data_IF_423629028567
#
_entry.id   IF_423629028567
#
_cell.length_a   1.000
_cell.length_b   1.000
_cell.length_c   1.000
_cell.angle_alpha   90.00
_cell.angle_beta   90.00
_cell.angle_gamma   90.00
#
_symmetry.space_group_name_H-M   'P 1'
#
loop_
_entity.id
_entity.type
_entity.pdbx_description
1 polymer ?
#
# COMPACT_ATOMS: atom_id res chain seq x y z
N UNK A 1 -20.78 16.15 -7.82
CA UNK A 1 -21.03 14.81 -8.46
C UNK A 1 -19.55 14.22 -9.05
N UNK A 2 -18.79 13.79 -7.80
CA UNK A 2 -17.44 12.85 -8.37
C UNK A 2 -17.85 12.25 -9.90
N UNK A 3 -17.03 12.73 -10.73
CA UNK A 3 -16.95 12.38 -12.20
C UNK A 3 -17.05 10.85 -12.10
N UNK A 4 -17.54 9.46 -12.44
CA UNK A 4 -17.78 8.55 -12.53
C UNK A 4 -15.85 7.99 -13.31
N UNK A 5 -15.74 8.83 -14.10
CA UNK A 5 -14.73 8.31 -15.03
C UNK A 5 -13.12 8.50 -14.13
N UNK A 6 -13.57 9.11 -13.20
CA UNK A 6 -12.35 9.29 -12.39
C UNK A 6 -12.44 8.36 -10.98
N UNK A 7 -13.93 8.18 -10.41
CA UNK A 7 -14.14 6.75 -9.22
C UNK A 7 -13.23 5.70 -10.18
N UNK A 8 -14.20 5.39 -11.32
CA UNK A 8 -13.64 3.93 -12.06
C UNK A 8 -12.40 3.97 -12.49
N UNK A 9 -11.53 4.57 -12.93
CA UNK A 9 -10.11 4.54 -12.73
C UNK A 9 -9.10 4.23 -12.07
N UNK A 10 -9.34 4.49 -10.72
CA UNK A 10 -8.81 4.78 -9.45
C UNK A 10 -9.22 3.75 -8.21
N UNK A 11 -10.58 2.69 -8.87
CA UNK A 11 -11.33 1.62 -8.73
C UNK A 11 -11.85 2.06 -6.81
N UNK A 12 -12.76 3.28 -7.57
CA UNK A 12 -13.29 3.81 -6.36
C UNK A 12 -14.70 3.15 -6.47
N UNK A 13 -15.52 3.11 -7.61
CA UNK A 13 -16.81 3.02 -7.78
C UNK A 13 -17.19 2.16 -8.78
N UNK A 14 -17.10 0.61 -8.67
CA UNK A 14 -17.09 -0.52 -9.46
C UNK A 14 -18.66 -0.86 -8.70
N UNK A 15 -19.54 -0.04 -8.30
CA UNK A 15 -20.58 -0.59 -7.84
C UNK A 15 -21.35 -1.21 -9.36
N UNK A 16 -21.54 -2.27 -9.90
CA UNK A 16 -22.14 -2.98 -10.73
C UNK A 16 -23.75 -2.14 -10.38
N UNK A 17 -23.66 -1.34 -11.76
CA UNK A 17 -24.83 -0.51 -11.54
C UNK A 17 -26.16 -1.33 -12.58
N UNK A 18 -26.65 -2.48 -11.34
CA UNK A 18 -27.79 -3.09 -12.28
C UNK A 18 -28.61 -2.79 -12.71
N UNK A 19 -28.79 -1.60 -13.34
CA UNK A 19 -29.32 -0.38 -13.87
C UNK A 19 -28.96 -0.28 -15.33
N UNK A 20 -28.91 -2.16 -15.94
CA UNK A 20 -28.73 -2.20 -17.40
C UNK A 20 -29.44 -1.26 -18.51
N UNK A 21 -30.49 -0.29 -17.71
CA UNK A 21 -30.86 0.31 -19.12
C UNK A 21 -30.18 1.91 -19.02
N UNK A 22 -29.13 2.32 -18.53
CA UNK A 22 -28.82 3.33 -19.13
C UNK A 22 -26.86 3.36 -19.66
N UNK A 23 -26.40 1.75 -19.29
CA UNK A 23 -25.42 1.55 -20.17
C UNK A 23 -26.13 0.67 -21.64
N UNK A 24 -26.22 1.90 -23.06
CA UNK A 24 -26.36 1.45 -24.53
C UNK A 24 -25.95 -0.10 -24.59
N UNK A 25 -25.32 -0.13 -25.98
CA UNK A 25 -24.79 -1.12 -26.25
C UNK A 25 -23.28 -1.04 -26.26
N UNK A 26 -22.62 -1.43 -25.39
CA UNK A 26 -21.22 -1.05 -24.70
C UNK A 26 -20.69 -0.46 -23.45
N UNK A 27 -19.91 -1.53 -22.99
CA UNK A 27 -19.16 -1.30 -21.94
C UNK A 27 -18.80 0.35 -22.37
N UNK A 28 -18.70 1.37 -22.01
CA UNK A 28 -17.54 2.25 -22.40
C UNK A 28 -16.26 1.65 -22.26
N UNK A 29 -15.07 2.12 -23.58
CA UNK A 29 -13.76 1.59 -23.67
C UNK A 29 -13.20 2.30 -22.53
N UNK A 30 -12.03 1.73 -22.06
CA UNK A 30 -11.36 2.25 -20.92
C UNK A 30 -10.31 3.29 -21.66
N UNK A 31 -9.97 3.31 -22.73
CA UNK A 31 -9.24 5.08 -23.53
C UNK A 31 -10.89 5.83 -23.03
N UNK A 32 -12.07 5.80 -23.64
CA UNK A 32 -12.53 6.49 -23.25
C UNK A 32 -12.92 7.35 -21.73
N UNK A 33 -13.10 6.69 -20.99
CA UNK A 33 -13.00 6.73 -18.95
C UNK A 33 -11.74 7.54 -19.05
N UNK A 34 -10.82 7.27 -19.58
CA UNK A 34 -9.32 8.16 -19.02
C UNK A 34 -9.35 9.72 -20.21
N UNK A 35 -9.82 9.80 -21.52
CA UNK A 35 -10.26 10.65 -21.91
C UNK A 35 -11.39 11.76 -21.26
N UNK A 36 -12.10 11.46 -20.70
CA UNK A 36 -12.82 11.83 -19.47
C UNK A 36 -12.39 12.21 -18.94
N UNK A 37 -11.97 11.80 -17.84
CA UNK A 37 -10.57 11.93 -16.82
C UNK A 37 -9.53 12.79 -17.38
N UNK A 38 -9.34 12.63 -18.40
CA UNK A 38 -8.02 13.55 -18.88
C UNK A 38 -8.88 15.39 -18.83
N UNK A 39 -10.20 15.27 -19.78
CA UNK A 39 -10.95 16.12 -20.23
C UNK A 39 -11.17 16.88 -18.37
N UNK A 40 -11.89 16.41 -17.63
CA UNK A 40 -12.73 16.51 -16.39
C UNK A 40 -12.06 16.78 -15.48
N UNK A 41 -10.97 16.01 -14.82
CA UNK A 41 -10.65 15.76 -13.64
C UNK A 41 -8.75 15.76 -13.35
N UNK A 42 -8.20 16.17 -14.83
CA UNK A 42 -6.59 16.47 -14.49
C UNK A 42 -5.88 15.22 -14.36
N UNK A 43 -7.00 14.00 -14.73
CA UNK A 43 -5.62 12.72 -14.66
C UNK A 43 -5.38 12.04 -15.97
N UNK A 44 -4.06 12.55 -16.14
CA UNK A 44 -3.20 12.42 -17.53
C UNK A 44 -3.51 10.97 -17.14
N UNK A 45 -2.64 10.01 -16.53
CA UNK A 45 -2.83 8.64 -16.67
C UNK A 45 -3.54 7.62 -15.47
N UNK A 46 -3.25 6.64 -15.36
CA UNK A 46 -4.26 5.60 -14.18
C UNK A 46 -3.67 5.91 -12.86
N UNK A 47 -2.14 5.63 -13.07
CA UNK A 47 -1.43 6.03 -11.69
C UNK A 47 -0.65 7.11 -11.47
N UNK A 48 -1.51 8.27 -11.73
CA UNK A 48 -0.49 9.15 -12.06
C UNK A 48 -1.32 9.82 -9.92
N UNK A 49 -0.18 10.72 -9.69
CA UNK A 49 -0.67 11.38 -8.33
C UNK A 49 -1.91 11.56 -8.00
N UNK A 50 -2.47 11.61 -6.51
CA UNK A 50 -3.59 12.43 -6.58
C UNK A 50 -3.86 13.63 -6.46
N UNK A 51 -4.71 13.66 -7.25
CA UNK A 51 -4.90 15.99 -7.45
C UNK A 51 -5.47 16.26 -6.26
N UNK A 52 -5.33 17.82 -5.63
CA UNK A 52 -5.75 18.27 -4.86
C UNK A 52 -7.72 18.18 -4.38
N UNK A 53 -8.21 18.47 -5.71
CA UNK A 53 -9.65 18.01 -5.39
C UNK A 53 -10.37 16.02 -4.88
N UNK A 54 -9.27 15.76 -5.24
CA UNK A 54 -9.37 14.41 -4.95
C UNK A 54 -9.08 14.41 -3.25
N UNK A 55 -7.55 14.83 -2.67
CA UNK A 55 -7.60 14.77 -1.38
C UNK A 55 -8.58 15.55 -0.78
N UNK A 56 -9.26 16.76 -0.94
CA UNK A 56 -10.87 17.20 -0.52
C UNK A 56 -11.29 16.63 -0.91
N UNK A 57 -11.89 15.98 -1.29
CA UNK A 57 -13.20 14.63 -1.54
C UNK A 57 -12.97 13.56 -0.02
N UNK A 58 -11.66 13.04 0.03
CA UNK A 58 -11.18 11.97 0.82
C UNK A 58 -11.57 13.24 2.42
N UNK A 59 -10.94 14.65 2.48
CA UNK A 59 -11.42 15.03 3.84
C UNK A 59 -12.78 14.72 4.19
N UNK A 60 -13.99 14.67 3.60
CA UNK A 60 -15.19 14.82 3.28
C UNK A 60 -15.90 13.67 3.10
N UNK A 61 -14.97 12.76 3.03
CA UNK A 61 -15.59 11.20 2.62
C UNK A 61 -15.42 10.15 3.36
N UNK A 62 -15.54 9.35 3.07
CA UNK A 62 -15.00 7.74 3.44
C UNK A 62 -13.56 7.68 3.45
N UNK A 63 -12.77 7.62 4.47
CA UNK A 63 -11.03 7.42 4.76
C UNK A 63 -10.76 6.05 4.90
N UNK A 64 -9.95 5.48 3.52
CA UNK A 64 -9.27 4.20 3.63
C UNK A 64 -8.08 4.51 3.47
N UNK A 65 -7.49 3.65 4.11
CA UNK A 65 -5.66 4.05 4.90
C UNK A 65 -5.13 3.05 3.45
N UNK A 66 -4.41 4.09 2.01
CA UNK A 66 -3.64 3.51 1.64
C UNK A 66 -4.35 2.71 0.72
N UNK A 67 -5.27 2.52 0.50
CA UNK A 67 -6.13 1.64 -0.20
C UNK A 67 -7.88 2.35 -0.62
N UNK A 68 -8.25 1.76 -2.07
CA UNK A 68 -9.50 2.22 -2.43
C UNK A 68 -10.55 0.95 -2.00
N UNK A 69 -11.50 1.12 -1.51
CA UNK A 69 -12.55 0.14 -0.91
C UNK A 69 -13.09 -1.03 -2.35
N UNK A 70 -13.01 -0.41 -3.36
CA UNK A 70 -13.64 -1.00 -4.71
C UNK A 70 -12.68 -1.59 -5.47
N UNK A 71 -11.57 -1.84 -5.62
CA UNK A 71 -10.76 -2.29 -6.45
C UNK A 71 -11.54 -3.58 -7.61
N UNK A 72 -11.39 -3.51 -8.44
CA UNK A 72 -12.15 -4.09 -9.45
C UNK A 72 -11.25 -5.61 -9.51
N UNK A 73 -12.20 -6.57 -9.69
CA UNK A 73 -11.73 -8.30 -9.26
C UNK A 73 -11.74 -8.73 -7.54
N UNK A 74 -11.71 -7.41 -6.81
CA UNK A 74 -12.01 -8.27 -5.34
C UNK A 74 -13.24 -8.47 -5.19
N UNK A 75 -14.34 -8.51 -5.82
CA UNK A 75 -15.68 -9.07 -6.16
C UNK A 75 -15.89 -10.67 -6.29
N UNK A 76 -15.06 -10.92 -7.05
CA UNK A 76 -14.85 -11.89 -7.68
C UNK A 76 -14.55 -13.09 -6.85
N UNK A 77 -13.96 -12.69 -5.22
CA UNK A 77 -13.69 -13.54 -3.99
C UNK A 77 -14.66 -14.22 -3.51
N UNK A 78 -15.54 -15.34 -2.91
CA UNK A 78 -16.31 -15.08 -2.72
C UNK A 78 -16.74 -15.11 -1.31
N UNK A 79 -18.26 -14.10 -1.01
CA UNK A 79 -18.48 -13.65 0.04
C UNK A 79 -17.93 -14.67 1.34
N UNK A 80 -16.95 -13.41 2.20
CA UNK A 80 -16.77 -13.98 3.72
C UNK A 80 -18.11 -14.90 4.47
N UNK A 81 -18.10 -15.37 4.69
CA UNK A 81 -18.76 -16.90 5.63
C UNK A 81 -17.68 -17.31 6.77
N UNK A 82 -16.49 -17.91 6.18
CA UNK A 82 -16.00 -18.05 7.24
C UNK A 82 -14.07 -17.97 7.15
N UNK A 83 -13.52 -17.74 8.32
CA UNK A 83 -12.32 -17.88 8.38
C UNK A 83 -11.04 -18.60 7.11
N UNK A 84 -10.83 -18.13 6.15
CA UNK A 84 -9.88 -18.80 5.52
C UNK A 84 -8.72 -18.04 5.23
N UNK A 85 -7.64 -18.99 5.39
CA UNK A 85 -6.19 -18.23 5.29
C UNK A 85 -5.98 -18.31 4.19
N UNK A 86 -4.72 -17.36 4.21
CA UNK A 86 -4.40 -16.53 3.59
C UNK A 86 -3.84 -17.32 1.85
N UNK A 87 -3.41 -18.59 1.92
CA UNK A 87 -3.53 -19.28 0.90
C UNK A 87 -4.29 -19.37 0.02
N UNK A 88 -5.54 -19.61 0.80
CA UNK A 88 -6.78 -19.69 0.15
C UNK A 88 -7.47 -18.80 -0.64
N UNK A 89 -7.11 -17.79 0.02
CA UNK A 89 -7.84 -16.38 -0.68
C UNK A 89 -6.53 -16.26 -1.99
N UNK A 90 -5.54 -16.94 -2.32
CA UNK A 90 -4.94 -16.54 -3.62
C UNK A 90 -5.44 -17.10 -4.80
N UNK A 91 -6.71 -18.75 -3.99
CA UNK A 91 -7.03 -19.65 -5.68
C UNK A 91 -8.16 -18.64 -6.22
N UNK A 92 -8.48 -17.86 -5.70
CA UNK A 92 -9.70 -16.70 -6.58
C UNK A 92 -8.96 -15.65 -7.19
N UNK A 93 -8.17 -15.49 -6.90
CA UNK A 93 -6.89 -14.10 -8.29
C UNK A 93 -6.81 -14.97 -9.41
N UNK A 94 -7.51 -14.02 -10.89
CA UNK A 94 -7.02 -14.96 -11.88
C UNK A 94 -5.29 -14.46 -12.08
N UNK A 95 -4.88 -15.37 -11.80
CA UNK A 95 -3.35 -15.47 -12.21
C UNK A 95 -2.90 -16.63 -13.35
N UNK A 96 -2.22 -15.59 -14.01
CA UNK A 96 -1.43 -16.62 -15.73
C UNK A 96 -1.10 -17.65 -15.36
N UNK A 97 -0.69 -18.22 -16.27
CA UNK A 97 0.03 -19.42 -16.13
C UNK A 97 1.74 -19.05 -15.71
N UNK A 98 2.23 -18.21 -15.92
CA UNK A 98 3.78 -18.02 -15.38
C UNK A 98 3.78 -17.49 -14.41
N UNK A 99 2.60 -16.70 -14.29
CA UNK A 99 2.40 -16.19 -12.51
C UNK A 99 2.30 -17.50 -11.25
N UNK A 100 1.02 -18.95 -11.86
CA UNK A 100 1.33 -19.77 -11.02
C UNK A 100 2.59 -20.49 -11.06
N UNK A 101 3.19 -20.69 -12.08
CA UNK A 101 4.64 -21.95 -12.65
C UNK A 101 5.44 -20.86 -11.38
N UNK A 102 5.33 -19.82 -10.82
CA UNK A 102 6.11 -19.17 -10.45
C UNK A 102 5.94 -19.14 -8.59
N UNK A 103 4.84 -19.07 -8.55
CA UNK A 103 4.64 -19.77 -7.12
C UNK A 103 4.53 -21.00 -6.73
N UNK A 104 4.75 -22.50 -7.53
CA UNK A 104 4.76 -23.26 -7.57
C UNK A 104 6.34 -23.78 -7.33
N UNK A 105 6.94 -22.61 -7.87
CA UNK A 105 8.56 -22.88 -8.40
C UNK A 105 8.98 -23.68 -9.03
N UNK A 106 8.30 -24.16 -9.85
CA UNK A 106 8.78 -24.93 -11.09
C UNK A 106 9.38 -24.72 -12.12
N UNK A 107 10.53 -24.45 -12.40
CA UNK A 107 11.34 -23.58 -13.11
C UNK A 107 11.10 -24.37 -14.92
N UNK A 108 11.44 -25.62 -14.86
CA UNK A 108 10.88 -26.33 -16.04
C UNK A 108 8.79 -25.94 -16.81
N UNK A 109 8.27 -26.06 -15.72
CA UNK A 109 7.02 -25.53 -16.58
C UNK A 109 7.27 -24.17 -16.79
N UNK A 110 7.99 -23.08 -15.99
CA UNK A 110 7.91 -21.92 -16.75
C UNK A 110 8.59 -21.82 -17.93
N UNK A 111 9.81 -22.45 -17.88
CA UNK A 111 10.22 -22.36 -19.41
C UNK A 111 9.76 -22.97 -20.22
N UNK A 112 8.72 -23.12 -20.16
CA UNK A 112 7.96 -24.53 -21.09
C UNK A 112 7.08 -23.70 -21.47
N UNK A 113 6.54 -22.93 -20.30
CA UNK A 113 5.57 -21.55 -20.46
C UNK A 113 5.66 -20.50 -21.46
N UNK A 114 7.06 -20.17 -21.28
CA UNK A 114 7.63 -19.25 -22.21
C UNK A 114 8.10 -19.29 -23.65
N UNK A 115 8.03 -20.69 -23.44
CA UNK A 115 9.52 -21.24 -24.97
C UNK A 115 7.91 -21.43 -25.56
N UNK A 116 6.63 -21.70 -25.36
CA UNK A 116 5.76 -21.23 -25.96
C UNK A 116 4.64 -20.31 -26.08
N UNK A 117 5.53 -19.18 -25.79
CA UNK A 117 4.90 -17.74 -26.45
C UNK A 117 4.32 -16.93 -25.50
N UNK A 118 4.27 -17.20 -23.81
CA UNK A 118 3.54 -17.05 -22.99
C UNK A 118 3.81 -15.34 -22.80
N UNK A 119 2.75 -14.58 -22.75
CA UNK A 119 2.80 -13.11 -22.77
C UNK A 119 3.58 -12.99 -21.54
N UNK A 120 5.03 -12.39 -21.42
CA UNK A 120 5.62 -11.80 -20.34
C UNK A 120 6.24 -10.01 -20.76
N UNK A 121 5.46 -9.64 -22.01
CA UNK A 121 6.36 -8.21 -22.02
C UNK A 121 6.22 -7.34 -21.21
N UNK A 122 5.05 -7.28 -19.85
CA UNK A 122 5.02 -5.90 -18.95
C UNK A 122 6.01 -6.74 -18.24
N UNK A 123 6.40 -7.17 -17.70
CA UNK A 123 7.72 -7.96 -16.67
C UNK A 123 8.92 -7.70 -16.91
N UNK A 124 9.11 -7.74 -17.99
CA UNK A 124 10.25 -7.55 -18.35
C UNK A 124 10.85 -6.02 -18.25
N UNK A 125 12.05 -5.99 -17.77
CA UNK A 125 12.98 -4.26 -18.00
C UNK A 125 12.80 -4.31 -19.33
N UNK A 126 13.04 -3.26 -20.32
CA UNK A 126 13.85 -2.79 -20.99
C UNK A 126 15.06 -2.41 -20.85
N UNK A 127 15.97 -2.22 -21.51
CA UNK A 127 17.29 -2.26 -21.43
C UNK A 127 17.46 -0.76 -21.79
N UNK A 128 16.94 0.48 -22.03
CA UNK A 128 16.81 1.74 -21.87
C UNK A 128 15.79 2.74 -21.57
N UNK A 129 14.93 2.35 -20.67
CA UNK A 129 13.63 2.96 -20.49
C UNK A 129 14.69 3.96 -19.70
N UNK A 130 14.47 5.47 -19.75
CA UNK A 130 14.02 6.73 -19.13
C UNK A 130 13.78 6.41 -17.60
N UNK A 131 14.21 7.17 -16.51
CA UNK A 131 13.56 7.33 -15.20
C UNK A 131 12.43 7.93 -15.33
N UNK A 132 11.76 8.25 -16.43
CA UNK A 132 10.82 9.09 -17.02
C UNK A 132 8.81 7.79 -15.83
N UNK A 133 9.12 7.92 -15.09
CA UNK A 133 7.98 7.00 -14.44
C UNK A 133 6.74 7.61 -15.30
N UNK A 134 6.35 8.45 -16.10
CA UNK A 134 5.25 8.53 -16.90
C UNK A 134 5.07 7.70 -18.30
N UNK A 135 6.37 7.61 -18.89
CA UNK A 135 6.22 6.77 -19.89
C UNK A 135 5.88 4.85 -19.60
N UNK A 136 6.64 4.25 -18.50
CA UNK A 136 6.15 2.98 -17.72
C UNK A 136 4.51 3.04 -17.86
N UNK A 137 3.43 4.36 -17.68
CA UNK A 137 2.30 3.27 -17.55
C UNK A 137 1.15 3.96 -18.58
N UNK A 138 2.29 4.85 -19.79
CA UNK A 138 1.32 4.76 -20.67
C UNK A 138 0.45 3.25 -21.47
N UNK A 139 -1.11 3.63 -21.10
CA UNK A 139 -1.86 2.70 -21.22
C UNK A 139 -2.29 2.56 -23.23
N UNK A 140 -1.03 2.64 -24.11
CA UNK A 140 -1.60 2.78 -25.95
C UNK A 140 -2.75 1.50 -25.91
N UNK A 141 -3.98 2.42 -26.52
CA UNK A 141 -4.96 1.64 -26.89
C UNK A 141 -5.23 0.42 -27.19
N UNK A 142 -6.22 -0.27 -27.23
CA UNK A 142 -6.91 -1.29 -27.86
C UNK A 142 -6.18 -3.22 -27.82
N UNK A 143 -4.75 -2.89 -27.65
CA UNK A 143 -4.42 -4.28 -27.53
C UNK A 143 -3.16 -4.26 -26.07
N UNK A 144 -3.83 -3.80 -25.10
CA UNK A 144 -2.87 -4.05 -23.79
C UNK A 144 -2.54 -5.64 -23.66
N UNK A 145 -1.50 -5.97 -23.45
CA UNK A 145 -1.21 -6.92 -23.22
C UNK A 145 -1.41 -8.46 -21.65
N UNK A 146 -1.43 -9.51 -21.66
CA UNK A 146 -2.18 -9.89 -20.65
C UNK A 146 -1.61 -9.84 -19.13
N UNK A 147 0.08 -9.42 -19.70
CA UNK A 147 0.88 -9.17 -18.26
C UNK A 147 0.90 -8.02 -17.94
N UNK A 148 0.16 -7.58 -18.83
CA UNK A 148 0.29 -5.39 -18.54
C UNK A 148 -1.06 -5.50 -17.30
N UNK A 149 -2.21 -6.49 -17.93
CA UNK A 149 -3.65 -6.50 -17.25
C UNK A 149 -3.41 -7.13 -15.83
N UNK A 150 -2.15 -8.09 -16.19
CA UNK A 150 -1.96 -8.71 -14.49
C UNK A 150 -2.00 -7.67 -13.07
N UNK A 151 -2.43 -8.16 -12.31
CA UNK A 151 -2.49 -7.41 -10.46
C UNK A 151 -1.34 -7.58 -9.79
N UNK A 152 0.11 -8.66 -10.38
CA UNK A 152 0.71 -9.35 -10.00
C UNK A 152 1.68 -9.75 -10.88
N UNK A 153 3.18 -10.10 -10.84
CA UNK A 153 3.93 -11.00 -11.61
C UNK A 153 4.59 -11.75 -11.35
N UNK A 154 5.06 -12.68 -11.72
CA UNK A 154 5.82 -14.12 -11.39
C UNK A 154 6.76 -13.58 -10.53
N UNK A 155 7.62 -12.37 -10.30
CA UNK A 155 8.15 -12.44 -9.43
C UNK A 155 7.83 -12.22 -7.74
N UNK A 156 6.75 -11.52 -8.00
CA UNK A 156 5.75 -11.15 -7.20
C UNK A 156 5.33 -12.68 -6.15
N UNK A 157 5.15 -13.36 -7.83
CA UNK A 157 4.25 -15.07 -6.86
C UNK A 157 5.62 -15.70 -6.06
N UNK A 158 6.92 -15.68 -6.69
CA UNK A 158 7.62 -16.52 -6.55
C UNK A 158 8.10 -15.60 -4.93
N UNK A 159 7.86 -14.67 -4.67
CA UNK A 159 8.64 -13.99 -3.16
C UNK A 159 7.45 -14.98 -2.02
N UNK A 160 5.85 -14.57 -2.67
CA UNK A 160 4.71 -14.61 -1.98
C UNK A 160 4.71 -15.63 -1.38
N UNK A 161 5.52 -17.16 -2.37
CA UNK A 161 5.73 -18.29 -1.86
C UNK A 161 7.22 -18.62 -1.47
N UNK A 162 7.74 -18.19 -1.08
CA UNK A 162 9.37 -18.09 -1.24
C UNK A 162 10.07 -19.17 -1.63
N UNK A 163 9.74 -18.73 -2.91
CA UNK A 163 10.66 -19.87 -3.71
C UNK A 163 11.80 -19.16 -4.28
N UNK A 164 12.47 -18.85 -3.36
CA UNK A 164 14.51 -18.51 -3.79
C UNK A 164 15.01 -18.59 -4.76
N UNK A 165 14.53 -20.20 -5.28
CA UNK A 165 15.44 -20.45 -6.48
C UNK A 165 14.66 -20.28 -7.71
N UNK A 166 13.53 -20.56 -7.53
CA UNK A 166 12.76 -19.37 -8.73
C UNK A 166 12.99 -18.12 -9.13
N UNK A 167 12.99 -17.02 -7.81
CA UNK A 167 13.23 -15.72 -7.94
C UNK A 167 14.03 -15.54 -8.55
N UNK A 168 15.50 -16.01 -8.56
CA UNK A 168 16.90 -15.77 -9.14
C UNK A 168 17.19 -16.46 -10.64
N UNK A 169 15.86 -17.45 -10.36
CA UNK A 169 16.19 -18.07 -12.18
C UNK A 169 14.95 -16.63 -13.18
N UNK A 170 13.97 -16.24 -12.67
CA UNK A 170 13.17 -15.14 -12.85
C UNK A 170 13.92 -13.70 -13.44
N UNK A 171 14.87 -13.29 -12.09
CA UNK A 171 15.76 -12.38 -12.59
C UNK A 171 16.70 -11.86 -13.03
N UNK A 172 17.80 -13.33 -12.89
CA UNK A 172 18.91 -13.36 -13.74
C UNK A 172 18.81 -13.95 -14.93
N UNK A 173 18.09 -15.36 -15.47
CA UNK A 173 17.82 -16.12 -16.80
C UNK A 173 16.62 -15.50 -17.28
N UNK A 174 15.39 -15.43 -16.89
CA UNK A 174 14.26 -14.44 -17.39
C UNK A 174 14.41 -12.81 -17.48
N UNK A 175 15.43 -11.89 -17.21
CA UNK A 175 15.29 -10.67 -17.03
C UNK A 175 14.36 -9.89 -16.35
N UNK A 176 13.61 -10.32 -15.67
CA UNK A 176 12.20 -9.71 -14.87
C UNK A 176 12.93 -8.73 -13.94
N UNK A 177 11.90 -7.67 -14.25
CA UNK A 177 12.07 -6.43 -13.43
C UNK A 177 11.85 -6.85 -11.63
N UNK A 178 13.33 -5.89 -11.06
CA UNK A 178 12.95 -6.41 -9.56
C UNK A 178 12.04 -4.79 -9.34
N UNK A 179 11.72 -4.26 -10.20
CA UNK A 179 11.03 -2.97 -9.83
C UNK A 179 9.38 -2.39 -10.68
N UNK A 180 9.01 -4.51 -10.83
CA UNK A 180 7.84 -4.31 -11.37
C UNK A 180 6.45 -3.09 -10.58
N UNK A 181 6.11 -2.45 -11.18
CA UNK A 181 4.77 -2.30 -10.49
C UNK A 181 3.59 -2.53 -11.55
N UNK A 182 2.38 -3.22 -10.90
CA UNK A 182 1.43 -3.62 -11.10
C UNK A 182 -0.18 -2.27 -11.82
N UNK A 183 0.16 -2.44 -13.39
CA UNK A 183 -0.46 -1.26 -13.75
C UNK A 183 -2.34 -1.51 -13.28
N UNK A 184 -2.71 -2.55 -13.59
CA UNK A 184 -4.07 -3.31 -13.53
C UNK A 184 -5.00 -2.66 -12.31
N UNK A 185 -4.18 -2.55 -10.92
CA UNK A 185 -4.70 -2.36 -9.69
C UNK A 185 -4.14 -1.20 -9.52
N UNK A 186 -4.15 0.16 -9.58
CA UNK A 186 -2.58 1.24 -9.46
C UNK A 186 -3.05 1.75 -7.84
N UNK A 187 -3.74 1.85 -7.08
CA UNK A 187 -4.50 1.47 -5.59
C UNK A 187 -3.47 0.94 -5.05
N UNK A 188 -3.26 -0.52 -5.38
CA UNK A 188 -1.78 -1.43 -4.78
C UNK A 188 -1.04 -2.00 -5.37
N UNK A 189 -0.59 -0.68 -6.21
CA UNK A 189 0.40 -1.05 -7.33
C UNK A 189 2.05 -1.34 -6.58
N UNK A 190 2.04 -2.33 -6.03
CA UNK A 190 3.40 -2.23 -5.10
C UNK A 190 4.66 -2.97 -6.03
N UNK A 191 5.81 -2.45 -5.58
CA UNK A 191 7.03 -2.77 -6.31
C UNK A 191 7.60 -4.18 -5.71
N UNK A 192 7.90 -5.36 -6.43
CA UNK A 192 8.35 -6.39 -5.60
C UNK A 192 8.09 -6.50 -4.20
N UNK A 193 9.47 -5.55 -4.06
CA UNK A 193 10.19 -4.91 -2.63
C UNK A 193 9.22 -4.70 -1.58
N UNK A 194 8.68 -3.51 -1.70
CA UNK A 194 7.28 -3.52 -0.77
C UNK A 194 6.14 -4.08 -0.82
N UNK A 195 6.13 -5.00 -1.79
CA UNK A 195 5.01 -6.30 -1.54
C UNK A 195 5.47 -7.23 -0.48
N UNK A 196 6.81 -7.73 -0.55
CA UNK A 196 7.39 -8.66 0.15
C UNK A 196 7.18 -8.76 1.80
N UNK A 197 7.37 -6.76 2.21
CA UNK A 197 6.95 -6.52 3.25
C UNK A 197 5.93 -6.19 3.39
N UNK A 198 4.80 -5.99 2.40
CA UNK A 198 3.66 -5.28 3.13
C UNK A 198 2.77 -6.57 3.16
N UNK A 199 2.60 -7.48 2.15
CA UNK A 199 1.92 -8.63 1.87
C UNK A 199 2.14 -10.27 2.33
N UNK A 200 3.82 -10.38 2.41
CA UNK A 200 4.27 -11.82 3.06
C UNK A 200 4.54 -11.89 4.31
N UNK A 201 4.69 -13.24 4.65
CA UNK A 201 4.82 -13.61 5.65
C UNK A 201 6.48 -13.35 6.05
N UNK A 202 6.72 -12.14 6.89
CA UNK A 202 8.17 -12.41 6.85
C UNK A 202 9.04 -13.36 8.00
N UNK A 203 8.01 -14.29 8.94
CA UNK A 203 8.61 -15.56 9.22
C UNK A 203 9.10 -17.08 8.20
N UNK A 204 8.56 -16.27 7.22
CA UNK A 204 9.11 -17.97 6.11
C UNK A 204 10.34 -17.40 5.88
N UNK A 205 11.32 -18.35 6.12
CA UNK A 205 12.64 -18.69 5.78
C UNK A 205 12.52 -18.52 4.32
N UNK A 206 12.19 -19.06 3.40
CA UNK A 206 12.18 -18.44 1.74
C UNK A 206 11.85 -17.16 1.34
N UNK A 207 10.49 -16.54 2.22
CA UNK A 207 10.29 -15.23 2.03
C UNK A 207 11.97 -14.32 2.31
N UNK A 208 11.88 -14.75 3.50
CA UNK A 208 13.52 -13.70 4.13
C UNK A 208 14.91 -14.16 2.98
N UNK A 209 14.76 -15.22 2.31
CA UNK A 209 15.95 -15.55 1.30
C UNK A 209 15.82 -14.92 -0.12
N UNK A 210 14.55 -14.86 -0.28
CA UNK A 210 13.79 -13.56 -1.59
C UNK A 210 14.22 -12.70 -1.52
N UNK A 211 13.77 -12.10 -0.04
CA UNK A 211 14.01 -10.67 0.49
C UNK A 211 15.94 -10.09 -0.09
N UNK A 212 16.60 -10.87 0.98
CA UNK A 212 17.88 -11.32 1.07
C UNK A 212 18.77 -10.58 -0.97
N UNK A 213 18.14 -11.79 -1.60
CA UNK A 213 18.29 -11.94 -3.03
C UNK A 213 17.96 -10.18 -3.81
N UNK A 214 16.47 -10.06 -3.33
CA UNK A 214 16.35 -9.06 -4.36
C UNK A 214 17.00 -7.85 -3.87
N UNK A 215 17.11 -7.48 -2.46
CA UNK A 215 17.77 -6.58 -1.65
C UNK A 215 19.31 -6.14 -2.66
N UNK A 216 19.87 -7.73 -2.56
CA UNK A 216 21.26 -7.74 -3.55
C UNK A 216 21.03 -7.41 -4.86
N UNK A 217 20.06 -7.50 -5.83
CA UNK A 217 20.28 -7.18 -6.63
C UNK A 217 20.41 -5.82 -7.31
N UNK A 218 21.37 -5.88 -8.47
CA UNK A 218 22.19 -4.24 -8.84
C UNK A 218 21.12 -3.56 -9.60
N UNK A 219 19.92 -4.06 -9.98
CA UNK A 219 18.82 -2.81 -10.87
C UNK A 219 17.74 -2.54 -9.67
N UNK A 220 17.50 -3.46 -8.52
CA UNK A 220 17.04 -3.01 -7.66
C UNK A 220 17.07 -1.65 -6.98
N UNK A 221 15.72 -0.73 -7.65
CA UNK A 221 15.37 0.76 -6.74
C UNK A 221 14.79 0.33 -5.87
N UNK A 222 15.72 0.65 -4.77
CA UNK A 222 14.67 0.17 -3.11
C UNK A 222 13.78 1.62 -2.61
N UNK A 223 13.81 2.96 -3.66
CA UNK A 223 13.38 4.16 -3.51
C UNK A 223 11.48 4.17 -4.01
N UNK A 224 11.22 2.88 -5.08
CA UNK A 224 10.50 3.41 -5.19
C UNK A 224 8.89 3.06 -4.76
N UNK A 225 8.20 4.49 -4.71
CA UNK A 225 6.66 4.19 -4.08
C UNK A 225 5.71 3.80 -5.20
N UNK A 226 4.73 3.69 -4.57
CA UNK A 226 3.30 3.47 -4.90
C UNK A 226 2.99 4.66 -5.88
N UNK A 227 2.90 4.56 -6.84
CA UNK A 227 2.48 5.98 -8.32
C UNK A 227 1.51 6.66 -7.14
N UNK A 228 0.51 6.02 -6.78
CA UNK A 228 -0.73 7.11 -6.46
C UNK A 228 -0.36 7.50 -4.48
N UNK A 229 -0.33 6.58 -4.13
CA UNK A 229 -0.41 7.21 -2.46
C UNK A 229 1.26 7.56 -2.01
N UNK A 230 1.87 7.37 -2.95
CA UNK A 230 3.63 7.86 -2.49
C UNK A 230 4.03 7.40 -1.46
N UNK A 231 3.48 5.95 -1.18
CA UNK A 231 3.95 4.96 -0.09
C UNK A 231 5.25 4.62 -0.32
N UNK A 232 6.67 4.83 0.68
CA UNK A 232 7.31 4.14 0.41
C UNK A 232 8.01 2.92 1.17
N UNK A 233 8.43 1.71 1.21
CA UNK A 233 9.11 0.76 1.49
C UNK A 233 8.66 0.55 2.85
N UNK A 234 9.24 1.66 3.51
CA UNK A 234 9.77 2.34 4.97
C UNK A 234 8.22 2.74 6.00
N UNK A 235 7.16 2.92 5.31
CA UNK A 235 5.97 2.80 5.87
C UNK A 235 5.37 1.39 5.79
N UNK A 236 5.79 0.78 5.06
CA UNK A 236 5.41 -0.76 5.34
C UNK A 236 6.08 -1.31 6.59
N UNK A 237 7.35 -1.20 6.52
CA UNK A 237 8.09 -1.76 7.74
C UNK A 237 7.72 -1.17 8.89
N UNK A 238 7.86 0.51 9.05
CA UNK A 238 7.25 0.92 10.47
C UNK A 238 6.20 0.46 10.87
N UNK A 239 5.12 0.00 9.88
CA UNK A 239 3.93 -0.48 9.82
C UNK A 239 3.30 -1.63 10.84
N UNK A 240 4.59 -2.58 10.17
CA UNK A 240 4.75 -3.69 11.50
C UNK A 240 5.37 -3.65 12.67
N UNK A 241 5.57 -2.33 13.18
CA UNK A 241 6.48 -2.03 14.79
C UNK A 241 7.22 -3.34 15.15
N UNK A 242 8.20 -3.65 14.26
CA UNK A 242 9.27 -4.16 14.50
C UNK A 242 10.64 -3.59 14.20
N UNK A 243 10.92 -3.18 15.05
CA UNK A 243 12.48 -1.63 14.88
C UNK A 243 13.89 -2.38 14.11
N UNK A 244 13.86 -3.75 14.55
CA UNK A 244 14.99 -4.36 14.09
C UNK A 244 15.01 -4.63 12.53
N UNK A 245 13.52 -4.75 12.12
CA UNK A 245 13.23 -4.72 10.80
C UNK A 245 13.65 -3.12 10.06
N UNK A 246 12.81 -2.39 10.53
CA UNK A 246 12.54 -0.89 10.29
C UNK A 246 14.30 -0.31 10.48
N UNK A 247 15.17 -0.73 11.35
CA UNK A 247 16.58 0.20 11.17
C UNK A 247 17.22 -1.02 10.15
N UNK A 248 16.99 -2.20 9.92
CA UNK A 248 17.65 -2.72 8.97
C UNK A 248 17.63 -2.57 7.74
N UNK A 249 16.39 -2.27 7.48
CA UNK A 249 16.05 -1.69 5.84
C UNK A 249 16.31 0.12 5.95
N UNK A 250 16.35 0.48 6.77
CA UNK A 250 16.78 2.17 6.97
C UNK A 250 18.20 2.02 6.49
N UNK A 251 19.12 0.81 7.32
CA UNK A 251 20.55 1.27 7.22
C UNK A 251 20.59 0.17 5.79
N UNK A 252 20.49 -0.09 4.90
CA UNK A 252 20.78 -0.86 3.51
C UNK A 252 20.34 0.51 2.83
N UNK A 253 18.83 1.29 2.63
CA UNK A 253 18.11 2.20 1.90
C UNK A 253 19.26 2.84 1.50
N UNK A 254 19.76 3.76 0.36
CA UNK A 254 20.10 4.80 0.14
C UNK A 254 19.43 6.07 0.62
N UNK A 255 19.86 7.10 1.68
CA UNK A 255 19.02 7.84 2.30
C UNK A 255 18.42 7.53 3.20
N UNK A 256 18.48 6.25 3.78
CA UNK A 256 17.87 5.53 5.25
C UNK A 256 16.16 6.22 5.37
N UNK A 257 16.12 6.66 6.39
CA UNK A 257 14.77 7.43 7.17
C UNK A 257 14.39 8.42 6.58
N UNK A 258 15.21 9.04 5.77
CA UNK A 258 14.99 10.29 5.15
C UNK A 258 14.17 10.32 3.77
N UNK A 259 14.52 9.04 3.27
CA UNK A 259 14.17 8.41 1.53
C UNK A 259 12.62 7.99 1.41
N UNK A 260 12.19 7.73 3.09
CA UNK A 260 11.00 7.88 3.13
C UNK A 260 9.92 8.20 2.72
N UNK A 261 10.36 10.01 2.80
CA UNK A 261 9.78 11.47 2.83
C UNK A 261 8.08 11.00 3.73
N UNK A 262 7.50 11.60 2.22
CA UNK A 262 5.81 11.50 3.39
C UNK A 262 4.89 10.92 2.11
N UNK A 263 3.99 10.73 2.27
CA UNK A 263 2.81 9.76 1.27
C UNK A 263 1.88 11.14 1.05
N UNK A 264 1.13 10.63 -0.27
CA UNK A 264 0.22 11.65 -0.85
C UNK A 264 -0.78 12.04 0.34
N UNK A 265 -1.28 11.48 1.29
CA UNK A 265 -2.25 11.54 2.57
C UNK A 265 -0.96 12.81 3.16
N UNK A 266 0.07 12.78 3.25
CA UNK A 266 0.86 13.78 4.34
C UNK A 266 1.67 12.55 5.37
N UNK A 267 1.02 11.33 5.72
CA UNK A 267 1.69 10.55 6.99
C UNK A 267 3.09 10.86 6.66
N UNK A 268 3.92 10.51 7.10
CA UNK A 268 5.35 10.42 7.84
C UNK A 268 5.71 9.03 8.75
N UNK A 269 6.75 8.26 8.60
CA UNK A 269 7.08 7.52 9.43
C UNK A 269 6.34 7.56 10.92
N UNK A 270 6.60 8.66 11.53
CA UNK A 270 5.88 8.74 12.86
C UNK A 270 4.43 8.81 12.79
N UNK A 271 4.00 9.23 11.97
CA UNK A 271 2.17 8.94 11.77
C UNK A 271 1.80 7.45 11.82
N UNK A 272 2.57 6.74 10.82
CA UNK A 272 2.71 5.17 10.87
C UNK A 272 3.00 4.70 12.29
N UNK A 273 4.05 4.79 12.31
CA UNK A 273 4.40 4.46 14.25
C UNK A 273 3.67 4.93 15.02
N UNK A 274 2.66 5.85 14.94
CA UNK A 274 1.42 6.31 16.09
C UNK A 274 0.32 5.30 15.84
N UNK A 275 0.24 4.67 14.54
CA UNK A 275 -1.19 4.37 14.38
C UNK A 275 -1.75 2.78 15.59
N UNK A 276 -3.10 2.63 14.90
CA UNK A 276 -3.00 1.62 16.00
C UNK A 276 -2.81 0.21 14.86
N UNK A 277 -2.46 -0.94 15.96
CA UNK A 277 -2.22 -1.99 14.85
C UNK A 277 -3.55 -2.76 14.54
N UNK A 278 -4.67 -2.43 14.99
CA UNK A 278 -5.71 -3.29 14.02
C UNK A 278 -7.27 -2.21 14.20
N UNK A 279 -7.83 -1.75 13.34
CA UNK A 279 -8.91 -1.35 13.49
C UNK A 279 -9.74 -1.42 15.10
N UNK A 280 -9.64 -1.87 15.49
CA UNK A 280 -10.62 -2.70 16.58
C UNK A 280 -9.89 -1.90 17.48
N UNK A 281 -8.80 -0.99 17.94
CA UNK A 281 -8.07 -0.37 18.80
C UNK A 281 -8.18 1.05 18.61
N UNK A 282 -9.11 1.34 18.08
CA UNK A 282 -9.49 2.91 18.24
C UNK A 282 -10.87 3.41 19.06
N UNK A 283 -10.73 4.20 19.79
CA UNK A 283 -12.27 5.12 19.90
C UNK A 283 -13.12 5.66 19.17
N UNK A 284 -14.17 5.77 19.40
CA UNK A 284 -15.17 5.83 17.98
C UNK A 284 -15.06 7.21 17.12
N UNK A 285 -13.67 7.45 16.94
CA UNK A 285 -12.92 8.74 15.94
C UNK A 285 -12.36 7.81 15.33
N UNK A 286 -12.73 7.94 13.68
CA UNK A 286 -12.14 6.73 12.73
C UNK A 286 -10.74 7.35 12.10
N UNK A 287 -9.79 6.93 13.12
CA UNK A 287 -8.40 6.39 12.22
C UNK A 287 -8.43 4.93 11.96
N UNK A 288 -7.69 5.06 10.91
CA UNK A 288 -7.59 3.65 10.24
C UNK A 288 -6.29 2.89 10.38
N UNK A 289 -6.45 1.99 10.54
CA UNK A 289 -5.37 1.42 10.75
C UNK A 289 -3.82 0.96 9.53
N UNK A 290 -3.03 0.66 9.15
CA UNK A 290 -1.61 0.52 8.54
C UNK A 290 -1.72 -0.92 8.09
N UNK A 291 -1.75 -1.38 9.19
CA UNK A 291 -1.37 -3.13 9.10
C UNK A 291 -2.34 -3.61 8.36
N UNK A 292 -3.90 -3.15 8.27
CA UNK A 292 -4.65 -3.57 7.78
C UNK A 292 -5.21 -3.14 6.37
N UNK A 293 -4.88 -3.62 5.28
CA UNK A 293 -5.00 -3.15 3.98
C UNK A 293 -6.30 -4.47 4.06
N UNK A 294 -7.04 -4.81 4.57
CA UNK A 294 -8.19 -6.07 4.28
C UNK A 294 -9.26 -5.07 5.04
N UNK A 295 -10.13 -4.65 3.94
CA UNK A 295 -11.76 -4.22 4.14
C UNK A 295 -12.47 -4.97 5.33
N UNK A 296 -12.98 -3.65 5.84
CA UNK A 296 -13.79 -3.98 7.18
C UNK A 296 -14.73 -3.36 6.59
N UNK A 297 -16.03 -4.05 5.84
CA UNK A 297 -17.68 -3.07 5.72
C UNK A 297 -17.84 -2.26 6.10
N UNK A 298 -18.92 -1.01 5.65
CA UNK A 298 -19.45 -0.45 6.74
C UNK A 298 -20.19 -0.39 8.20
N UNK A 299 -20.57 -1.92 8.02
CA UNK A 299 -21.11 -2.70 9.11
C UNK A 299 -20.14 -3.16 10.48
N UNK A 300 -18.82 -3.52 9.87
CA UNK A 300 -17.61 -4.12 10.75
C UNK A 300 -16.72 -3.00 10.90
N UNK A 301 -16.84 -1.39 10.76
CA UNK A 301 -16.08 -0.09 11.39
C UNK A 301 -16.44 -0.15 12.20
N UNK A 302 -17.79 -0.56 12.95
CA UNK A 302 -18.44 -0.43 14.15
C UNK A 302 -18.06 -1.36 14.87
N UNK A 303 -16.77 -1.74 15.86
CA UNK A 303 -16.33 -2.25 15.93
C UNK A 303 -17.36 -2.42 17.28
N UNK A 304 -18.05 -3.54 17.23
CA UNK A 304 -18.79 -3.87 18.76
C UNK A 304 -18.20 -3.94 19.88
N UNK A 305 -16.53 -4.23 19.80
CA UNK A 305 -15.75 -4.82 21.06
C UNK A 305 -14.63 -4.09 20.50
N UNK A 306 -14.57 -3.07 20.96
CA UNK A 306 -12.85 -2.68 21.22
C UNK A 306 -11.84 -3.58 21.83
N UNK A 307 -10.76 -3.26 21.07
CA UNK A 307 -10.25 -4.17 21.89
C UNK A 307 -8.40 -3.57 22.34
N UNK A 308 -8.29 -3.22 23.33
CA UNK A 308 -6.75 -2.97 24.20
C UNK A 308 -6.00 -3.57 22.80
N UNK A 309 -4.91 -2.63 22.59
CA UNK A 309 -3.43 -3.31 22.69
C UNK A 309 -2.94 -4.51 23.99
N UNK A 310 -2.11 -5.33 23.51
CA UNK A 310 -1.29 -5.94 24.25
C UNK A 310 -0.05 -5.36 24.76
N UNK A 311 0.55 -5.72 25.77
CA UNK A 311 1.50 -5.19 26.33
C UNK A 311 2.66 -5.37 25.54
N UNK A 312 2.74 -6.64 24.73
CA UNK A 312 3.92 -6.59 23.91
C UNK A 312 3.92 -5.74 22.62
N UNK A 313 2.69 -5.35 22.31
CA UNK A 313 1.98 -4.11 20.97
C UNK A 313 2.53 -2.93 21.39
N UNK A 314 2.33 -2.39 22.70
CA UNK A 314 2.72 -1.46 23.32
C UNK A 314 4.27 -1.34 22.98
N UNK A 315 4.73 -2.15 23.72
CA UNK A 315 6.45 -1.84 23.91
C UNK A 315 6.85 -2.07 22.59
N UNK A 316 6.56 -2.78 21.36
CA UNK A 316 6.77 -3.09 20.07
C UNK A 316 6.46 -1.22 19.42
N UNK A 317 5.60 -0.50 19.46
CA UNK A 317 4.59 0.46 19.52
C UNK A 317 5.70 1.58 19.63
N UNK A 318 6.39 1.54 21.12
CA UNK A 318 7.25 1.98 21.63
C UNK A 318 8.37 2.21 21.18
N UNK A 319 8.68 1.10 21.39
CA UNK A 319 10.44 0.91 20.70
C UNK A 319 10.49 1.37 19.15
N UNK A 320 9.53 1.52 18.11
CA UNK A 320 9.36 1.99 16.73
C UNK A 320 9.68 3.33 16.44
N UNK A 321 8.70 3.93 17.84
CA UNK A 321 8.83 5.53 17.84
C UNK A 321 9.94 6.24 18.11
N UNK A 322 10.37 5.14 19.57
CA UNK A 322 11.85 5.40 19.81
C UNK A 322 13.03 5.33 18.73
N UNK A 323 13.12 4.26 18.22
CA UNK A 323 13.98 4.10 16.84
C UNK A 323 14.14 5.31 15.77
N UNK A 324 12.77 6.06 15.54
CA UNK A 324 12.23 6.93 14.82
C UNK A 324 12.25 8.28 15.68
N UNK A 325 12.42 8.56 16.87
CA UNK A 325 12.70 9.80 16.97
C UNK A 325 14.53 10.29 17.73
N UNK A 326 15.15 8.79 18.07
CA UNK A 326 16.53 8.84 18.09
C UNK A 326 17.13 9.36 17.12
N UNK A 327 16.54 8.58 15.75
CA UNK A 327 17.34 9.26 14.33
C UNK A 327 17.38 10.49 13.89
N UNK A 328 16.62 11.40 14.90
CA UNK A 328 16.12 12.93 14.86
C UNK A 328 15.87 13.62 13.62
N UNK A 329 15.42 12.87 12.48
CA UNK A 329 15.05 13.94 11.03
C UNK A 329 13.24 13.65 11.18
N UNK A 330 12.74 13.82 12.49
CA UNK A 330 11.73 13.50 12.16
C UNK A 330 10.79 15.05 12.75
N UNK A 331 10.23 15.88 11.57
CA UNK A 331 9.30 16.43 12.49
C UNK A 331 7.94 16.23 13.08
N UNK A 332 7.96 16.51 14.40
CA UNK A 332 6.80 16.33 14.95
C UNK A 332 5.55 16.77 14.84
N UNK A 333 5.70 18.23 13.88
CA UNK A 333 4.56 19.12 13.96
C UNK A 333 3.52 18.69 12.14
N UNK A 334 4.53 17.55 12.15
CA UNK A 334 4.20 17.25 10.20
C UNK A 334 2.22 16.95 10.52
N UNK A 335 1.59 17.08 9.60
CA UNK A 335 0.49 17.02 9.65
C UNK A 335 0.02 16.28 8.47
N UNK A 336 -0.88 15.81 8.57
CA UNK A 336 -1.35 14.79 7.25
C UNK A 336 -2.82 15.68 6.81
N UNK A 337 -3.17 15.03 5.63
CA UNK A 337 -4.72 15.92 5.29
C UNK A 337 -5.92 15.73 5.78
N UNK A 338 -5.79 15.24 7.03
CA UNK A 338 -6.63 15.14 8.03
C UNK A 338 -6.43 16.91 9.10
N UNK A 339 -5.37 17.04 8.63
CA UNK A 339 -4.54 18.15 9.78
C UNK A 339 -3.92 17.10 10.92
N UNK A 340 -4.11 16.00 11.27
CA UNK A 340 -4.08 14.90 12.24
C UNK A 340 -2.07 14.96 11.96
N UNK A 341 -1.88 14.89 13.47
CA UNK A 341 -0.14 14.87 13.81
C UNK A 341 -0.31 13.37 14.53
N UNK A 342 0.95 13.25 14.75
CA UNK A 342 1.93 11.57 15.21
C UNK A 342 0.40 12.14 16.62
N UNK A 343 0.65 12.85 17.11
CA UNK A 343 0.19 13.02 18.55
C UNK A 343 -1.89 12.98 18.43
N UNK A 344 -2.16 13.24 17.58
CA UNK A 344 -3.45 12.86 17.65
C UNK A 344 -3.90 11.16 17.13
N UNK A 345 -2.75 10.55 16.23
CA UNK A 345 -3.05 9.36 16.40
C UNK A 345 -2.69 8.18 17.71
N UNK A 346 -1.78 8.63 18.61
CA UNK A 346 -1.32 8.01 19.75
C UNK A 346 -3.16 8.50 20.64
N UNK A 347 -3.14 9.78 20.75
CA UNK A 347 -4.07 10.14 21.70
C UNK A 347 -5.63 9.72 21.02
N UNK A 348 -5.97 9.26 19.68
CA UNK A 348 -6.94 8.36 19.77
C UNK A 348 -7.02 6.82 19.61
N UNK A 349 -5.68 6.40 20.36
CA UNK A 349 -6.03 4.95 20.32
C UNK A 349 -6.17 5.12 21.52
N UNK A 350 -6.77 3.71 22.05
CA UNK A 350 -7.13 3.06 22.96
C UNK A 350 -6.00 2.72 23.83
N UNK A 351 -5.83 2.57 25.03
CA UNK A 351 -4.82 2.24 25.67
C UNK A 351 -2.98 2.27 25.51
N UNK A 352 -3.32 3.36 24.91
CA UNK A 352 -1.68 3.42 24.40
C UNK A 352 -0.70 3.97 25.45
N UNK A 353 0.66 2.98 25.50
CA UNK A 353 1.09 3.49 26.82
C UNK A 353 1.60 4.77 26.95
N UNK A 354 1.46 5.48 28.18
CA UNK A 354 1.15 7.07 28.53
C UNK A 354 2.81 7.33 27.99
N UNK A 355 4.31 6.66 28.02
CA UNK A 355 5.61 6.89 28.07
C UNK A 355 5.87 7.26 26.80
N UNK A 356 4.88 6.84 25.64
CA UNK A 356 5.26 6.86 24.36
C UNK A 356 4.29 8.06 23.83
N UNK A 357 3.15 8.67 24.71
CA UNK A 357 3.24 9.83 24.49
C UNK A 357 4.29 10.79 24.29
N UNK A 358 4.48 10.79 26.26
CA UNK A 358 5.19 11.35 26.58
C UNK A 358 6.89 11.72 25.93
N UNK A 359 7.20 10.80 25.25
CA UNK A 359 8.36 10.66 24.45
C UNK A 359 7.96 11.52 22.83
N UNK A 360 6.88 11.95 22.69
CA UNK A 360 6.62 12.35 21.28
C UNK A 360 6.49 13.79 21.90
N UNK A 361 6.03 14.43 23.02
CA UNK A 361 5.71 15.70 23.64
C UNK A 361 7.03 16.17 24.18
N UNK A 362 7.91 15.35 24.39
CA UNK A 362 9.42 15.96 24.83
C UNK A 362 10.38 16.29 23.60
N UNK A 363 10.15 16.07 22.41
CA UNK A 363 10.67 15.99 21.19
C UNK A 363 10.12 17.99 21.23
N UNK A 364 10.87 18.52 20.29
CA UNK A 364 10.87 20.03 20.15
C UNK A 364 10.02 20.13 18.79
N UNK A 365 9.06 21.16 19.68
CA UNK A 365 7.28 21.28 19.27
C UNK A 365 6.00 20.41 19.69
N UNK A 366 6.93 19.49 20.18
CA UNK A 366 5.56 18.37 20.73
C UNK A 366 4.64 18.62 21.76
N UNK A 367 5.19 19.55 22.81
CA UNK A 367 4.06 19.91 23.59
C UNK A 367 3.35 21.23 23.15
N UNK A 368 3.73 22.20 22.34
CA UNK A 368 2.51 22.83 21.50
C UNK A 368 1.90 22.42 20.57
N UNK A 369 2.89 21.54 20.22
CA UNK A 369 0.96 20.51 19.16
C UNK A 369 0.38 19.92 19.79
N UNK A 370 0.58 19.12 21.16
CA UNK A 370 -0.31 18.38 22.41
C UNK A 370 -1.32 19.62 22.31
N UNK A 371 -1.00 20.98 22.57
CA UNK A 371 -1.84 21.84 23.28
C UNK A 371 -2.69 22.26 22.16
N UNK A 372 -2.21 22.97 21.16
CA UNK A 372 -2.62 23.81 20.20
C UNK A 372 -3.14 23.67 18.89
N UNK A 373 -2.28 22.61 18.44
CA UNK A 373 -2.37 22.02 16.85
C UNK A 373 -4.09 21.23 16.50
N UNK A 374 -4.41 21.72 15.94
CA UNK A 374 -5.96 21.05 15.83
C UNK A 374 -5.60 19.89 14.51
N UNK A 375 -6.52 19.83 14.37
CA UNK A 375 -7.39 18.44 13.31
C UNK A 375 -8.23 19.03 12.47
N UNK A 376 -8.88 18.59 11.42
CA UNK A 376 -9.94 19.03 10.52
C UNK A 376 -11.25 19.46 11.52
N UNK A 377 -11.36 18.82 12.80
CA UNK A 377 -12.49 18.88 13.45
C UNK A 377 -12.18 19.71 14.48
N UNK A 378 -11.11 20.29 14.09
CA UNK A 378 -10.75 21.57 15.58
C UNK A 378 -10.24 20.84 16.82
N UNK A 379 -10.19 19.58 16.85
CA UNK A 379 -9.88 18.54 18.09
C UNK A 379 -8.70 18.90 18.40
N UNK A 380 -7.77 19.01 19.39
CA UNK A 380 -6.12 19.08 19.26
C UNK A 380 -5.76 17.38 20.13
N UNK A 381 -5.01 17.14 20.01
CA UNK A 381 -3.99 15.67 20.81
C UNK A 381 -4.86 15.60 22.26
N UNK A 382 -4.42 16.36 22.76
CA UNK A 382 -4.76 16.94 24.61
C UNK A 382 -6.65 16.75 24.77
N UNK A 383 -7.14 17.01 23.79
CA UNK A 383 -8.73 16.96 24.09
C UNK A 383 -8.92 15.44 23.62
N UNK A 384 -8.45 14.84 22.32
CA UNK A 384 -8.85 13.45 21.89
C UNK A 384 -8.39 12.38 23.42
N UNK A 385 -7.41 12.99 24.32
CA UNK A 385 -6.98 12.19 25.60
C UNK A 385 -7.59 12.45 26.43
N UNK A 386 -8.49 12.93 26.54
CA UNK A 386 -9.78 13.08 27.86
C UNK A 386 -9.15 13.60 29.05
N UNK A 387 -8.43 14.54 28.65
CA UNK A 387 -7.72 15.60 29.67
C UNK A 387 -7.76 16.94 30.01
#
# INVERSE_FOLDING_TARGET
>A
MADFSVNFIRGRDFHFNRNEKRLGPGFERHAHVLATARSEGGIDHQVCPLIEAELDERRHGFPHFWTEPYIPGRRLLPTMHKRVTIAQRRVDSALTALEVAANTGNIEILDLLRAAGADESAWIQPSTTSNDDADHFKIEGKDASISFLATSSPVHEAIAAGQQSMLRHLLSTCRYSPNYRPCAAPTVALPPLSYAIAQCDLSNTGVQGCLVDLLSHPQLDANLHTPIFNVHLLHFATAHHDPDLLSWLAGIIPGGFAAAGVTALGHTLLHVASLPLTNCQTSPYRLPSPIHMQFLTPGETGAKHPQPMTVAQQQAQKATVRVLLEWGGIDVRAKDVDGNTALHYLAGTLNVDEETVELVRQMEGGEAVWQEATNYWGLTPRQLWGK
#
